data_IF_534413580493
#
_entry.id   IF_534413580493
#
_cell.length_a   1.000
_cell.length_b   1.000
_cell.length_c   1.000
_cell.angle_alpha   90.00
_cell.angle_beta   90.00
_cell.angle_gamma   90.00
#
_symmetry.space_group_name_H-M   'P 1'
#
loop_
_entity.id
_entity.type
_entity.pdbx_description
1 polymer ?
#
# COMPACT_ATOMS: atom_id res chain seq x y z
N UNK A 1 -39.83 -40.20 -32.75
CA UNK A 1 -39.92 -38.93 -32.83
C UNK A 1 -38.73 -37.96 -32.64
N UNK A 2 -38.06 -37.96 -32.91
CA UNK A 2 -37.16 -37.04 -34.25
C UNK A 2 -36.93 -35.92 -33.66
N UNK A 3 -35.79 -34.85 -33.65
CA UNK A 3 -34.08 -35.47 -34.12
C UNK A 3 -33.32 -34.22 -34.05
N UNK A 4 -32.46 -34.43 -33.53
CA UNK A 4 -31.30 -35.04 -34.08
C UNK A 4 -30.58 -33.37 -35.09
N UNK A 5 -29.76 -32.72 -34.65
CA UNK A 5 -28.51 -32.16 -35.54
C UNK A 5 -27.65 -31.61 -35.07
N UNK A 6 -26.49 -32.94 -35.62
CA UNK A 6 -25.06 -32.79 -35.68
C UNK A 6 -24.69 -32.17 -37.39
N UNK A 7 -23.41 -31.33 -37.56
CA UNK A 7 -22.36 -31.42 -38.78
C UNK A 7 -21.77 -29.90 -38.41
N UNK A 8 -20.54 -30.32 -37.50
CA UNK A 8 -19.35 -30.33 -38.39
C UNK A 8 -19.22 -29.17 -39.42
N UNK A 9 -18.69 -28.31 -39.18
CA UNK A 9 -17.83 -26.93 -40.16
C UNK A 9 -16.06 -27.73 -39.53
N UNK A 10 -15.22 -28.47 -40.18
CA UNK A 10 -13.51 -27.82 -40.99
C UNK A 10 -12.85 -28.19 -39.92
N UNK A 11 -12.15 -29.78 -40.00
CA UNK A 11 -11.29 -29.99 -39.79
C UNK A 11 -10.29 -30.15 -40.92
N UNK A 12 -9.44 -29.13 -40.45
CA UNK A 12 -7.94 -29.83 -41.35
C UNK A 12 -6.54 -29.05 -40.43
N UNK A 13 -6.31 -30.02 -40.60
CA UNK A 13 -4.45 -30.12 -39.64
C UNK A 13 -3.82 -29.64 -40.61
N UNK A 14 -2.07 -30.06 -40.13
CA UNK A 14 -0.64 -29.79 -41.10
C UNK A 14 -0.27 -27.63 -40.14
N UNK A 15 1.01 -27.87 -39.96
CA UNK A 15 1.75 -28.81 -39.52
C UNK A 15 3.21 -28.31 -39.05
N UNK A 16 3.90 -29.13 -38.31
CA UNK A 16 5.58 -29.13 -37.30
C UNK A 16 6.28 -28.34 -38.38
N UNK A 17 6.82 -27.32 -38.00
CA UNK A 17 8.01 -26.73 -38.81
C UNK A 17 8.73 -26.70 -37.73
N UNK A 18 9.81 -27.18 -37.64
CA UNK A 18 11.04 -27.82 -37.05
C UNK A 18 11.91 -26.37 -37.35
N UNK A 19 12.27 -25.51 -36.78
CA UNK A 19 13.54 -24.59 -37.38
C UNK A 19 15.09 -24.55 -35.79
N UNK A 20 15.83 -24.89 -35.87
CA UNK A 20 16.83 -24.61 -35.17
C UNK A 20 17.39 -24.20 -34.59
N UNK A 21 17.45 -23.92 -33.52
CA UNK A 21 19.01 -23.73 -32.95
C UNK A 21 19.48 -21.28 -33.22
N UNK A 22 19.23 -20.61 -32.28
CA UNK A 22 20.15 -20.50 -31.83
C UNK A 22 20.25 -20.37 -29.94
N UNK A 23 21.32 -20.56 -29.49
CA UNK A 23 21.84 -20.84 -28.27
C UNK A 23 22.39 -19.63 -27.82
N UNK A 24 22.14 -18.52 -27.36
CA UNK A 24 22.86 -17.95 -26.48
C UNK A 24 23.79 -18.67 -25.41
N UNK A 25 24.95 -19.10 -25.67
CA UNK A 25 25.54 -19.79 -24.11
C UNK A 25 26.08 -18.52 -23.59
N UNK A 26 26.02 -18.18 -22.41
CA UNK A 26 26.43 -17.47 -21.13
C UNK A 26 27.63 -18.63 -20.72
N UNK A 27 29.11 -17.66 -20.47
CA UNK A 27 29.79 -18.26 -20.18
C UNK A 27 30.15 -18.77 -18.40
N UNK A 28 30.04 -20.07 -18.09
CA UNK A 28 30.05 -20.67 -17.05
C UNK A 28 31.65 -20.24 -16.15
N UNK A 29 31.50 -19.50 -15.14
CA UNK A 29 32.44 -18.97 -14.29
C UNK A 29 32.42 -19.87 -12.83
N UNK A 30 32.53 -21.01 -12.62
CA UNK A 30 33.07 -20.82 -11.04
C UNK A 30 33.81 -20.68 -10.62
N UNK A 31 33.58 -19.86 -9.60
CA UNK A 31 34.37 -19.99 -8.28
C UNK A 31 33.63 -18.88 -6.94
N UNK A 32 33.09 -19.70 -6.26
CA UNK A 32 33.04 -19.18 -4.80
C UNK A 32 34.22 -18.35 -3.98
N UNK A 33 33.94 -17.30 -3.87
CA UNK A 33 34.62 -16.95 -2.24
C UNK A 33 33.82 -16.45 -1.41
N UNK A 34 33.72 -17.00 0.16
CA UNK A 34 33.65 -16.69 1.19
C UNK A 34 33.24 -15.21 1.74
N UNK A 35 31.79 -15.02 1.99
CA UNK A 35 31.98 -13.78 3.00
C UNK A 35 32.25 -14.22 4.43
N UNK A 36 33.44 -13.83 5.06
CA UNK A 36 33.65 -13.73 6.28
C UNK A 36 35.30 -13.05 6.16
N UNK A 37 34.84 -11.52 6.72
CA UNK A 37 35.85 -10.51 7.20
C UNK A 37 35.72 -8.97 7.97
N UNK A 38 34.57 -9.03 8.43
CA UNK A 38 34.27 -7.97 9.26
C UNK A 38 34.13 -7.84 10.79
N UNK A 39 34.79 -8.79 11.18
CA UNK A 39 34.96 -8.83 12.65
C UNK A 39 35.84 -9.32 13.54
N UNK A 40 37.11 -8.40 13.41
CA UNK A 40 38.37 -8.37 14.58
C UNK A 40 38.98 -6.84 14.32
N UNK A 41 38.70 -6.13 15.17
CA UNK A 41 40.19 -5.36 15.80
C UNK A 41 39.73 -4.64 17.19
N UNK A 42 40.11 -4.95 17.78
CA UNK A 42 40.68 -4.46 19.21
C UNK A 42 39.72 -3.32 20.27
N UNK A 43 39.46 -3.70 21.34
CA UNK A 43 39.38 -3.34 22.48
C UNK A 43 40.38 -2.65 23.27
N UNK A 44 41.21 -1.76 23.41
CA UNK A 44 41.98 -1.54 24.64
C UNK A 44 41.92 -0.16 25.07
N UNK A 45 41.59 0.15 26.09
CA UNK A 45 41.61 1.43 27.36
C UNK A 45 41.44 2.91 26.90
N UNK A 46 40.59 3.12 28.11
CA UNK A 46 40.28 4.43 28.40
C UNK A 46 39.24 4.64 29.61
N UNK A 47 39.94 5.14 31.02
CA UNK A 47 39.48 5.10 31.83
C UNK A 47 38.16 5.82 32.18
N UNK A 48 37.19 5.12 33.02
CA UNK A 48 36.36 6.14 34.23
C UNK A 48 36.14 7.78 33.39
N UNK A 49 34.84 8.03 33.05
CA UNK A 49 33.98 8.76 33.38
C UNK A 49 32.52 8.36 33.51
N UNK A 50 32.15 8.72 34.88
CA UNK A 50 30.54 8.45 34.98
C UNK A 50 29.73 9.58 34.41
N UNK A 51 29.32 9.17 32.83
CA UNK A 51 28.30 10.23 32.38
C UNK A 51 26.85 9.22 33.36
N UNK A 52 26.28 10.01 34.03
CA UNK A 52 24.43 9.74 33.90
C UNK A 52 23.86 9.28 32.90
N UNK A 53 23.69 8.79 32.49
CA UNK A 53 22.25 7.81 31.13
C UNK A 53 21.38 8.29 31.77
N UNK A 54 20.69 9.48 31.90
CA UNK A 54 19.27 9.55 32.35
C UNK A 54 18.53 10.56 31.82
N UNK A 55 18.68 11.49 30.57
CA UNK A 55 17.87 11.88 29.92
C UNK A 55 16.65 10.99 29.01
N UNK A 56 15.58 10.88 29.60
CA UNK A 56 14.19 10.62 28.29
C UNK A 56 14.34 11.42 27.10
N UNK A 57 14.32 10.26 26.14
CA UNK A 57 13.95 11.01 24.86
C UNK A 57 12.62 11.51 24.85
N UNK A 58 12.21 13.20 25.59
CA UNK A 58 11.11 13.56 25.52
C UNK A 58 11.53 13.93 23.92
N UNK A 59 10.15 12.73 22.87
CA UNK A 59 10.30 13.63 21.72
C UNK A 59 9.87 14.65 21.80
N UNK A 60 9.79 16.12 20.65
CA UNK A 60 9.42 16.97 20.33
C UNK A 60 7.93 16.95 20.06
N UNK A 61 6.96 17.29 20.87
CA UNK A 61 5.80 18.01 20.87
C UNK A 61 5.32 19.28 20.11
N UNK A 62 5.43 19.39 19.12
CA UNK A 62 4.92 20.76 18.87
C UNK A 62 3.93 21.27 19.61
N UNK A 63 4.00 22.11 20.62
CA UNK A 63 2.59 22.91 21.48
C UNK A 63 1.82 23.53 20.58
N UNK A 64 2.02 23.79 19.63
CA UNK A 64 0.94 24.46 19.09
C UNK A 64 0.90 24.20 17.36
N UNK A 65 -0.45 23.88 16.72
CA UNK A 65 -0.09 23.97 15.15
C UNK A 65 0.68 25.03 14.41
N UNK A 66 0.42 26.28 15.31
CA UNK A 66 1.46 26.98 14.57
C UNK A 66 2.92 26.48 14.30
N UNK A 67 3.81 25.93 15.29
CA UNK A 67 4.62 25.49 15.69
C UNK A 67 5.12 24.90 14.15
N UNK A 68 3.89 23.97 13.74
CA UNK A 68 4.44 22.74 13.13
C UNK A 68 4.48 22.87 11.31
N UNK A 69 3.21 24.63 11.71
CA UNK A 69 3.55 24.72 9.86
C UNK A 69 4.76 26.06 9.92
N UNK A 70 5.30 26.74 10.70
CA UNK A 70 6.45 27.53 10.77
C UNK A 70 7.91 26.11 10.61
N UNK A 71 7.96 24.70 11.36
CA UNK A 71 8.40 23.89 10.84
C UNK A 71 8.26 23.17 9.33
N UNK A 72 7.44 23.10 8.79
CA UNK A 72 7.04 22.41 7.69
C UNK A 72 7.91 23.83 6.35
N UNK A 73 7.69 25.48 7.06
CA UNK A 73 7.81 26.42 6.07
C UNK A 73 9.51 26.08 5.97
N UNK A 74 9.59 26.05 7.12
CA UNK A 74 11.10 26.06 7.14
C UNK A 74 12.27 24.81 7.18
N UNK A 75 11.41 24.01 6.24
CA UNK A 75 11.52 22.48 5.79
C UNK A 75 12.51 21.58 6.87
N UNK A 76 11.68 21.68 7.89
CA UNK A 76 12.09 20.75 9.05
C UNK A 76 11.21 19.59 8.77
N UNK A 77 12.27 18.63 8.91
CA UNK A 77 11.31 17.27 8.47
C UNK A 77 11.18 16.72 10.06
N UNK A 78 10.06 16.32 9.69
CA UNK A 78 8.89 15.78 11.05
C UNK A 78 9.74 13.98 11.58
N UNK A 79 9.78 13.59 12.67
CA UNK A 79 10.04 12.41 13.20
C UNK A 79 8.88 11.64 12.72
N UNK A 80 8.93 10.27 12.91
CA UNK A 80 7.27 9.29 12.45
C UNK A 80 6.44 9.83 13.93
N UNK A 81 6.91 10.43 14.86
CA UNK A 81 5.73 10.47 16.13
C UNK A 81 5.38 11.54 16.24
N UNK A 82 6.13 12.78 15.21
CA UNK A 82 5.79 14.13 15.48
C UNK A 82 4.42 14.09 14.21
N UNK A 83 4.82 13.58 13.23
CA UNK A 83 4.18 13.36 11.78
C UNK A 83 2.50 12.27 12.52
N UNK A 84 2.78 11.15 12.92
CA UNK A 84 1.55 10.65 13.38
C UNK A 84 1.02 11.41 14.49
N UNK A 85 0.96 12.24 15.39
CA UNK A 85 0.61 13.06 16.20
C UNK A 85 0.02 14.36 15.51
N UNK A 86 0.52 14.48 14.42
CA UNK A 86 -0.09 15.91 13.44
C UNK A 86 -1.39 15.85 12.36
N UNK A 87 -1.22 14.25 12.00
CA UNK A 87 -2.41 14.25 11.63
C UNK A 87 -3.26 13.07 12.68
N UNK A 88 -3.03 12.96 13.94
CA UNK A 88 -4.27 12.53 14.86
C UNK A 88 -5.20 14.00 15.33
N UNK A 89 -4.15 14.85 15.15
CA UNK A 89 -4.79 16.32 16.06
C UNK A 89 -5.45 16.69 14.72
N UNK A 90 -5.02 16.68 13.14
CA UNK A 90 -5.73 17.37 11.93
C UNK A 90 -7.09 16.73 11.49
N UNK A 91 -6.91 15.09 12.07
CA UNK A 91 -8.11 14.88 11.87
C UNK A 91 -9.01 14.78 12.81
N UNK A 92 -8.55 15.32 14.41
CA UNK A 92 -9.68 15.45 15.83
C UNK A 92 -9.98 17.01 15.73
N UNK A 93 -9.47 17.71 14.93
CA UNK A 93 -10.06 19.20 14.57
C UNK A 93 -10.78 19.59 13.69
N UNK A 94 -10.73 18.42 12.52
CA UNK A 94 -11.36 18.44 11.42
C UNK A 94 -11.73 20.22 10.55
N UNK A 95 -10.55 20.62 11.02
CA UNK A 95 -10.42 22.12 9.99
C UNK A 95 -9.51 22.31 8.96
N UNK A 96 -10.66 22.39 8.19
CA UNK A 96 -10.07 22.48 6.37
C UNK A 96 -9.08 22.96 5.67
N UNK A 97 -8.44 24.16 6.79
CA UNK A 97 -7.78 25.10 6.67
C UNK A 97 -6.70 24.27 7.26
N UNK A 98 -6.34 24.44 8.41
CA UNK A 98 -5.38 23.59 8.67
C UNK A 98 -4.87 22.43 8.20
N UNK A 99 -5.80 21.37 7.56
CA UNK A 99 -5.28 20.29 6.85
C UNK A 99 -4.99 20.87 5.77
N UNK A 100 -5.54 21.64 5.07
CA UNK A 100 -4.97 22.36 3.84
C UNK A 100 -3.87 22.89 3.74
N UNK A 101 -3.42 23.65 4.73
CA UNK A 101 -1.87 24.12 4.97
C UNK A 101 -0.79 23.30 5.31
N UNK A 102 -1.18 22.20 5.80
CA UNK A 102 -0.14 21.25 6.35
C UNK A 102 0.02 19.98 4.93
N UNK A 103 -1.21 19.89 4.09
CA UNK A 103 -1.05 18.83 3.11
C UNK A 103 0.01 19.81 2.09
N UNK A 104 -0.47 20.93 1.41
CA UNK A 104 0.51 21.76 0.90
C UNK A 104 1.90 21.58 0.96
N UNK A 105 2.14 21.94 2.42
CA UNK A 105 3.01 22.60 3.19
C UNK A 105 4.40 21.33 3.01
N UNK A 106 3.50 20.31 3.44
CA UNK A 106 5.12 18.98 3.61
C UNK A 106 4.99 19.01 2.31
N UNK A 107 3.91 18.85 0.88
CA UNK A 107 4.31 18.57 -0.22
C UNK A 107 5.10 19.14 -1.05
N UNK A 108 5.10 20.65 -1.04
CA UNK A 108 6.28 22.01 -0.96
C UNK A 108 7.44 21.31 -0.11
N UNK A 109 7.74 21.11 1.06
CA UNK A 109 8.84 20.67 0.97
C UNK A 109 9.18 19.13 0.60
N UNK A 110 8.30 17.96 0.50
CA UNK A 110 9.04 17.14 -0.30
C UNK A 110 8.63 16.28 1.29
N UNK A 111 7.88 15.19 1.30
CA UNK A 111 7.53 14.03 2.19
C UNK A 111 8.92 12.95 2.18
N UNK A 112 9.51 12.98 3.89
CA UNK A 112 9.97 12.06 4.22
C UNK A 112 9.91 10.47 4.13
N UNK A 113 10.49 9.50 4.18
CA UNK A 113 9.89 8.26 4.79
C UNK A 113 9.46 8.30 6.59
N UNK A 114 10.02 8.63 7.44
CA UNK A 114 9.56 8.99 8.57
C UNK A 114 8.20 9.47 8.63
N UNK A 115 7.86 10.49 8.16
CA UNK A 115 6.86 11.35 8.16
C UNK A 115 5.59 10.21 6.92
N UNK A 116 5.73 9.99 6.06
CA UNK A 116 4.77 8.66 5.52
C UNK A 116 4.50 8.07 6.49
N UNK A 117 5.26 7.29 6.79
CA UNK A 117 5.12 6.00 8.10
C UNK A 117 4.43 6.30 9.45
N UNK A 118 4.82 7.76 10.17
CA UNK A 118 3.91 8.26 10.93
C UNK A 118 2.55 8.14 10.41
N UNK A 119 2.41 9.30 9.05
CA UNK A 119 1.06 9.50 8.70
C UNK A 119 0.13 8.32 8.60
N UNK A 120 0.86 7.08 8.03
CA UNK A 120 0.31 5.83 7.71
C UNK A 120 -0.26 5.24 9.22
N UNK A 121 0.81 5.49 10.26
CA UNK A 121 0.27 4.79 11.54
C UNK A 121 -0.95 5.54 12.04
N UNK A 122 -1.26 6.96 11.97
CA UNK A 122 -2.67 7.42 12.14
C UNK A 122 -3.36 7.36 11.42
N UNK A 123 -3.68 6.88 10.11
CA UNK A 123 -5.02 6.34 9.20
C UNK A 123 -4.78 5.46 9.85
N UNK A 124 -4.08 4.52 9.96
CA UNK A 124 -4.19 2.64 10.60
C UNK A 124 -4.93 2.75 11.80
N UNK A 125 -4.90 3.73 12.76
CA UNK A 125 -5.13 3.51 14.18
C UNK A 125 -6.82 3.81 13.87
N UNK A 126 -6.73 5.05 13.16
CA UNK A 126 -8.31 5.31 12.76
C UNK A 126 -9.24 4.54 11.96
N UNK A 127 -8.90 3.26 11.66
CA UNK A 127 -9.89 2.33 10.46
C UNK A 127 -10.48 1.25 11.25
N UNK A 128 -10.90 0.87 10.51
CA UNK A 128 -11.74 -0.66 11.04
C UNK A 128 -11.21 -1.28 10.90
N UNK A 129 -10.60 -2.14 11.62
CA UNK A 129 -9.41 -3.52 11.55
C UNK A 129 -9.98 -4.81 11.19
N UNK A 130 -9.44 -5.70 10.27
CA UNK A 130 -9.81 -7.10 9.82
C UNK A 130 -8.62 -8.05 10.59
N UNK A 131 -9.29 -8.32 11.63
CA UNK A 131 -8.09 -9.22 12.26
C UNK A 131 -8.19 -10.67 12.22
N UNK A 132 -7.28 -11.33 12.28
CA UNK A 132 -7.16 -12.98 12.36
C UNK A 132 -6.99 -13.56 11.07
N UNK A 133 -6.34 -12.16 10.47
CA UNK A 133 -5.78 -12.73 8.64
C UNK A 133 -4.15 -12.82 8.86
N UNK A 134 -3.48 -14.12 9.10
CA UNK A 134 -2.13 -14.46 9.18
C UNK A 134 -2.00 -15.01 7.56
N UNK A 135 -0.55 -14.83 7.61
CA UNK A 135 -0.22 -14.94 6.27
C UNK A 135 -1.06 -14.54 4.86
N UNK A 136 -1.97 -13.37 5.12
CA UNK A 136 -2.33 -13.03 3.87
C UNK A 136 -1.44 -12.04 2.99
N UNK A 137 -1.51 -11.78 1.59
CA UNK A 137 -0.98 -10.76 0.65
C UNK A 137 -2.09 -10.09 0.13
N UNK A 138 -1.54 -8.39 0.21
CA UNK A 138 -2.49 -7.33 -0.71
C UNK A 138 -1.46 -6.98 -1.62
N UNK A 139 -2.33 -6.74 -3.00
CA UNK A 139 -2.15 -6.44 -4.55
C UNK A 139 -2.56 -5.39 -4.95
N UNK A 140 -1.91 -4.37 -4.85
CA UNK A 140 -2.48 -3.03 -4.62
C UNK A 140 -1.51 -1.81 -5.18
N UNK A 141 -2.78 -0.81 -5.21
CA UNK A 141 -1.68 0.59 -6.61
C UNK A 141 -1.87 1.41 -5.93
N UNK A 142 -0.74 2.63 -5.95
CA UNK A 142 -1.00 4.22 -5.70
C UNK A 142 -2.47 4.26 -6.52
N UNK A 143 -2.54 3.98 -7.76
CA UNK A 143 -3.35 4.60 -8.60
C UNK A 143 -2.80 5.93 -9.89
N UNK A 144 -3.67 6.27 -10.31
CA UNK A 144 -3.35 7.40 -11.18
C UNK A 144 -1.97 7.75 -12.11
N UNK A 145 -1.68 6.17 -12.32
CA UNK A 145 -1.01 6.05 -13.60
C UNK A 145 -1.16 6.72 -15.22
N UNK A 146 -2.16 7.28 -14.99
CA UNK A 146 -3.24 7.56 -16.28
C UNK A 146 -2.97 6.63 -17.47
N UNK A 147 -2.80 4.96 -17.33
CA UNK A 147 -2.66 4.44 -18.49
C UNK A 147 -3.54 4.10 -18.74
N UNK A 148 -4.48 4.16 -17.68
CA UNK A 148 -6.05 3.06 -18.35
C UNK A 148 -6.05 1.95 -18.89
N UNK A 149 -5.06 0.96 -17.87
CA UNK A 149 -5.21 -0.26 -18.30
C UNK A 149 -6.51 -1.53 -17.67
N UNK A 150 -6.08 -1.97 -18.08
CA UNK A 150 -7.40 -3.47 -16.97
C UNK A 150 -6.99 -3.19 -15.41
N UNK A 151 -8.03 -3.71 -14.85
CA UNK A 151 -7.62 -3.87 -13.68
C UNK A 151 -6.51 -5.33 -13.05
N UNK A 152 -5.68 -4.99 -13.06
CA UNK A 152 -4.54 -5.71 -13.45
C UNK A 152 -4.00 -6.26 -11.48
N UNK A 153 -4.05 -5.94 -10.81
CA UNK A 153 -3.96 -5.83 -9.50
C UNK A 153 -5.13 -6.64 -9.12
N UNK A 154 -6.34 -6.76 -9.48
CA UNK A 154 -7.48 -7.05 -9.44
C UNK A 154 -7.85 -8.91 -9.82
N UNK A 155 -7.10 -9.03 -10.84
CA UNK A 155 -6.83 -10.07 -12.12
C UNK A 155 -6.09 -10.77 -11.01
N UNK A 156 -4.81 -10.47 -10.72
CA UNK A 156 -3.78 -10.86 -10.15
C UNK A 156 -4.00 -11.48 -8.59
N UNK A 157 -4.82 -10.75 -8.09
CA UNK A 157 -5.26 -11.02 -6.48
C UNK A 157 -6.05 -12.47 -6.17
N UNK A 158 -7.18 -12.42 -7.83
CA UNK A 158 -8.32 -13.54 -8.11
C UNK A 158 -7.20 -14.43 -8.28
N UNK A 159 -5.82 -14.69 -9.29
CA UNK A 159 -5.31 -16.17 -9.34
C UNK A 159 -4.00 -16.10 -8.33
N UNK A 160 -4.37 -15.21 -7.62
CA UNK A 160 -3.01 -15.87 -6.34
C UNK A 160 -4.42 -16.56 -5.57
N UNK A 161 -4.63 -15.89 -5.20
CA UNK A 161 -5.79 -17.16 -4.60
C UNK A 161 -6.30 -18.36 -5.16
N UNK A 162 -6.76 -18.44 -6.00
CA UNK A 162 -6.56 -20.04 -6.96
C UNK A 162 -5.71 -21.01 -6.56
N UNK A 163 -4.41 -20.06 -6.82
CA UNK A 163 -3.03 -21.10 -6.37
C UNK A 163 -2.59 -20.70 -5.01
N UNK A 164 -4.28 -20.74 -3.79
CA UNK A 164 -3.78 -21.40 -2.44
C UNK A 164 -2.92 -20.01 -1.97
N UNK A 165 -2.74 -18.49 -2.06
CA UNK A 165 -2.59 -17.97 -1.07
C UNK A 165 -4.01 -17.51 -0.84
N UNK A 166 -3.78 -16.54 0.57
CA UNK A 166 -4.64 -16.16 1.52
C UNK A 166 -4.39 -14.63 0.84
N UNK A 167 -5.46 -13.81 0.06
CA UNK A 167 -5.62 -12.47 0.00
C UNK A 167 -6.33 -11.45 0.75
N UNK A 168 -5.85 -10.84 0.91
CA UNK A 168 -7.19 -9.39 1.95
C UNK A 168 -6.58 -8.56 1.02
N UNK A 169 -7.39 -8.03 0.13
CA UNK A 169 -7.36 -7.15 -1.47
C UNK A 169 -7.47 -5.60 -0.54
N UNK A 170 -6.66 -4.82 -0.49
CA UNK A 170 -7.86 -3.65 -0.46
C UNK A 170 -7.46 -3.10 -1.68
N UNK A 171 -8.97 -2.21 -1.87
CA UNK A 171 -9.70 -1.44 -3.15
C UNK A 171 -10.23 -0.41 -2.96
N UNK A 172 -10.52 -0.02 -4.03
CA UNK A 172 -11.52 1.78 -4.01
C UNK A 172 -12.20 1.68 -5.29
N UNK A 173 -13.36 2.52 -6.11
CA UNK A 173 -13.85 2.91 -7.04
C UNK A 173 -13.09 3.50 -7.68
N UNK A 174 -13.40 3.84 -8.78
CA UNK A 174 -12.13 4.85 -9.75
C UNK A 174 -12.55 6.22 -9.50
N UNK A 175 -11.49 6.68 -9.19
CA UNK A 175 -10.99 8.23 -8.89
C UNK A 175 -10.83 9.27 -10.43
N UNK A 176 -10.16 8.34 -11.70
CA UNK A 176 -9.24 8.74 -12.53
C UNK A 176 -9.48 7.81 -13.60
N UNK A 177 -9.65 6.20 -13.75
CA UNK A 177 -9.74 5.82 -14.44
C UNK A 177 -11.36 5.66 -14.96
N UNK A 178 -11.34 4.66 -16.13
CA UNK A 178 -12.67 4.27 -16.85
C UNK A 178 -13.37 3.11 -15.73
N UNK A 179 -12.59 2.41 -14.95
CA UNK A 179 -13.26 1.55 -13.91
C UNK A 179 -11.83 1.28 -12.88
N UNK A 180 -12.20 1.23 -11.54
CA UNK A 180 -11.78 1.14 -10.72
C UNK A 180 -11.73 -0.94 -9.93
N UNK A 181 -11.35 -1.31 -9.22
CA UNK A 181 -11.23 -2.68 -8.53
C UNK A 181 -12.36 -3.26 -8.11
N UNK A 182 -13.31 -2.29 -7.26
CA UNK A 182 -14.45 -2.37 -6.86
C UNK A 182 -15.54 -2.24 -7.89
N UNK A 183 -15.56 -1.33 -8.70
CA UNK A 183 -16.43 -1.53 -10.00
C UNK A 183 -16.33 -2.90 -10.45
N UNK A 184 -15.16 -3.69 -10.80
CA UNK A 184 -15.08 -4.57 -11.62
C UNK A 184 -15.77 -5.96 -11.01
N UNK A 185 -15.17 -5.85 -9.22
CA UNK A 185 -16.24 -6.82 -8.49
C UNK A 185 -17.37 -6.74 -8.22
N UNK A 186 -17.84 -5.81 -8.48
CA UNK A 186 -19.07 -5.17 -8.37
C UNK A 186 -19.93 -5.91 -9.52
N UNK A 187 -19.32 -5.79 -10.78
CA UNK A 187 -19.83 -6.00 -12.24
C UNK A 187 -19.70 -7.58 -12.19
N UNK A 188 -18.55 -8.44 -11.29
CA UNK A 188 -18.64 -10.19 -11.43
C UNK A 188 -19.81 -10.46 -10.10
N UNK A 189 -20.72 -9.51 -9.40
CA UNK A 189 -21.53 -10.16 -8.72
C UNK A 189 -20.49 -10.00 -7.14
N UNK A 190 -19.89 -9.99 -7.17
CA UNK A 190 -18.99 -9.69 -5.76
C UNK A 190 -19.61 -8.61 -5.06
N UNK A 191 -20.01 -9.52 -3.36
CA UNK A 191 -20.27 -8.24 -2.42
C UNK A 191 -18.93 -7.57 -2.13
N UNK A 192 -19.01 -6.25 -2.10
CA UNK A 192 -18.05 -5.41 -1.91
C UNK A 192 -18.26 -4.53 -0.59
N UNK A 193 -19.05 -4.91 0.21
CA UNK A 193 -19.28 -3.82 0.96
C UNK A 193 -19.69 -4.69 2.70
N UNK A 194 -18.47 -5.61 2.68
CA UNK A 194 -18.86 -6.58 4.00
C UNK A 194 -17.76 -5.55 4.79
N UNK A 195 -18.52 -5.95 6.61
CA UNK A 195 -18.30 -5.93 7.04
C UNK A 195 -16.86 -6.52 8.11
N UNK A 196 -16.02 -6.43 8.67
CA UNK A 196 -14.67 -6.95 9.10
C UNK A 196 -15.07 -8.56 9.37
N UNK A 197 -15.97 -8.66 9.72
CA UNK A 197 -16.00 -10.40 9.58
C UNK A 197 -16.39 -11.03 8.78
N UNK A 198 -17.10 -10.81 7.65
CA UNK A 198 -17.25 -10.86 6.38
C UNK A 198 -16.46 -10.91 5.85
N UNK A 199 -15.27 -9.84 5.69
CA UNK A 199 -14.25 -9.82 4.69
C UNK A 199 -13.07 -11.42 5.12
N UNK A 200 -13.04 -11.48 6.68
CA UNK A 200 -12.38 -12.35 7.67
C UNK A 200 -12.81 -14.10 7.06
N UNK A 201 -14.36 -14.19 6.84
CA UNK A 201 -14.66 -15.49 6.52
C UNK A 201 -14.76 -15.78 4.39
N UNK A 202 -14.53 -14.38 3.71
CA UNK A 202 -14.26 -14.62 2.86
C UNK A 202 -12.54 -14.62 2.45
N UNK A 203 -11.76 -14.80 3.33
CA UNK A 203 -10.32 -14.90 3.34
C UNK A 203 -10.35 -16.48 3.63
N UNK A 204 -11.20 -16.53 4.98
CA UNK A 204 -10.85 -18.07 5.43
C UNK A 204 -11.88 -19.52 3.96
N UNK A 205 -12.56 -18.77 3.85
CA UNK A 205 -13.64 -20.17 3.30
C UNK A 205 -13.47 -19.81 1.29
N UNK A 206 -12.83 -18.75 0.87
CA UNK A 206 -12.47 -18.17 -0.49
C UNK A 206 -11.36 -18.06 -0.89
N UNK A 207 -10.31 -17.82 -0.21
CA UNK A 207 -9.22 -17.59 0.00
C UNK A 207 -8.64 -16.21 -0.37
N UNK A 208 -9.96 -15.68 -0.32
CA UNK A 208 -9.70 -13.87 -0.53
C UNK A 208 -10.88 -13.22 -0.11
N UNK A 209 -10.77 -12.26 0.22
CA UNK A 209 -11.54 -10.92 1.04
C UNK A 209 -10.76 -9.59 0.08
N UNK A 210 -12.09 -8.70 0.03
CA UNK A 210 -12.04 -7.42 -0.47
C UNK A 210 -12.29 -6.31 0.40
N UNK A 211 -11.51 -5.20 0.77
CA UNK A 211 -11.82 -4.21 2.01
C UNK A 211 -12.28 -2.82 1.15
N UNK A 212 -13.40 -2.33 0.93
CA UNK A 212 -13.44 -1.32 0.40
C UNK A 212 -12.96 0.03 0.92
N UNK A 213 -12.29 0.72 0.81
CA UNK A 213 -11.10 1.71 1.66
C UNK A 213 -12.41 2.89 1.68
N UNK A 214 -13.47 3.47 1.48
CA UNK A 214 -14.31 4.46 1.95
C UNK A 214 -14.94 3.59 3.11
N UNK A 215 -15.56 2.42 3.38
CA UNK A 215 -15.75 1.63 4.40
C UNK A 215 -14.85 1.46 5.69
N UNK A 216 -13.71 1.46 5.48
CA UNK A 216 -12.57 1.17 6.35
C UNK A 216 -11.93 1.84 7.09
N UNK A 217 -12.01 3.44 6.01
CA UNK A 217 -11.13 4.42 6.59
C UNK A 217 -12.16 5.38 6.60
N UNK A 218 -12.77 5.92 7.65
CA UNK A 218 -14.22 6.65 7.70
C UNK A 218 -13.37 8.46 8.07
N UNK A 219 -11.68 8.41 8.82
CA UNK A 219 -11.20 9.46 8.96
C UNK A 219 -11.19 10.19 7.26
N UNK A 220 -11.13 9.27 6.19
CA UNK A 220 -10.92 10.22 4.57
C UNK A 220 -12.20 10.75 4.59
N UNK A 221 -13.08 10.58 5.63
CA UNK A 221 -14.32 11.54 5.09
C UNK A 221 -13.83 13.68 5.52
N UNK A 222 -13.09 13.43 6.36
CA UNK A 222 -12.40 14.58 6.79
C UNK A 222 -11.42 15.45 5.60
N UNK A 223 -10.86 14.16 5.23
CA UNK A 223 -9.75 14.99 4.42
C UNK A 223 -10.10 14.71 2.91
N UNK A 224 -10.66 14.07 2.53
CA UNK A 224 -11.63 14.29 1.11
C UNK A 224 -12.01 15.68 0.47
N UNK A 225 -12.99 16.24 0.74
CA UNK A 225 -13.30 17.94 0.96
C UNK A 225 -12.32 18.41 0.60
N UNK A 226 -11.24 18.59 1.22
CA UNK A 226 -9.94 19.07 0.86
C UNK A 226 -9.14 18.61 -0.27
N UNK A 227 -9.03 17.29 -0.50
CA UNK A 227 -8.16 16.84 -1.60
C UNK A 227 -9.01 17.24 -2.84
N UNK A 228 -10.46 17.10 -2.95
CA UNK A 228 -11.18 18.01 -4.10
C UNK A 228 -10.80 19.05 -4.53
N UNK A 229 -10.73 20.32 -3.59
CA UNK A 229 -10.88 21.50 -3.27
C UNK A 229 -8.91 21.74 -3.85
N UNK A 230 -8.18 21.09 -3.45
CA UNK A 230 -6.44 21.25 -4.34
C UNK A 230 -6.33 20.45 -5.57
N UNK A 231 -7.44 19.54 -5.65
CA UNK A 231 -6.54 19.08 -7.28
C UNK A 231 -5.59 18.63 -7.30
N UNK A 232 -4.24 18.78 -6.42
CA UNK A 232 -2.76 18.11 -6.56
C UNK A 232 -2.90 17.51 -6.05
N UNK A 233 -1.67 16.89 -6.34
CA UNK A 233 -1.08 15.11 -5.80
C UNK A 233 -0.41 15.49 -4.10
N UNK A 234 -1.08 14.76 -3.24
CA UNK A 234 -0.16 14.94 -2.09
C UNK A 234 0.32 13.89 -1.33
N UNK A 235 0.70 13.95 0.12
CA UNK A 235 1.16 12.31 0.43
C UNK A 235 0.11 11.47 0.25
N UNK A 236 -1.00 11.71 0.51
CA UNK A 236 -2.68 10.88 0.15
C UNK A 236 -2.55 9.88 -0.85
N UNK A 237 -2.00 10.52 -1.83
CA UNK A 237 -1.76 9.60 -3.01
C UNK A 237 -0.96 8.89 -3.31
N UNK A 238 0.14 8.61 -2.07
CA UNK A 238 0.80 7.82 -1.70
C UNK A 238 0.70 6.52 -0.73
N UNK A 239 -0.22 6.85 0.58
CA UNK A 239 -0.56 6.44 1.75
C UNK A 239 -1.34 5.25 1.23
N UNK A 240 -2.09 5.56 0.43
CA UNK A 240 -3.47 4.59 0.04
C UNK A 240 -3.21 3.05 0.19
N UNK A 241 -1.83 1.81 -0.78
CA UNK A 241 -1.52 1.36 -0.14
C UNK A 241 -0.41 0.31 1.25
N UNK A 242 -0.20 1.68 1.84
CA UNK A 242 -0.11 1.21 2.96
C UNK A 242 -0.90 1.49 3.93
N UNK A 243 -2.36 1.34 3.77
CA UNK A 243 -2.97 1.39 5.12
C UNK A 243 -4.56 0.28 4.65
N UNK A 244 -3.22 -1.01 4.60
CA UNK A 244 -4.51 -2.06 4.85
C UNK A 244 -5.07 -2.64 5.81
N UNK A 245 -6.30 -2.97 5.58
CA UNK A 245 -6.91 -2.67 7.27
C UNK A 245 -6.63 -4.30 7.79
N UNK A 246 -6.27 -5.26 7.57
CA UNK A 246 -5.99 -6.27 7.77
C UNK A 246 -4.21 -6.53 7.98
N UNK A 247 -3.83 -5.11 7.62
CA UNK A 247 -2.33 -5.20 8.51
C UNK A 247 -1.63 -6.72 7.47
N UNK A 248 -1.75 -6.49 6.76
CA UNK A 248 -1.38 -7.96 5.83
C UNK A 248 0.23 -7.58 6.36
N UNK A 249 1.17 -8.68 6.48
CA UNK A 249 2.69 -9.01 6.35
C UNK A 249 3.31 -9.21 5.08
N UNK A 250 2.66 -9.14 3.64
CA UNK A 250 2.97 -9.00 2.66
C UNK A 250 2.11 -8.03 1.71
N UNK A 251 3.25 -7.66 0.62
CA UNK A 251 2.10 -6.66 0.19
C UNK A 251 3.03 -6.65 -1.47
N UNK A 252 2.43 -6.49 -2.51
CA UNK A 252 2.69 -6.29 -3.92
C UNK A 252 2.27 -4.72 -3.82
N UNK A 253 3.09 -3.92 -3.91
CA UNK A 253 2.66 -2.42 -4.35
C UNK A 253 3.21 -2.25 -5.88
N UNK A 254 2.10 -1.72 -6.27
CA UNK A 254 2.62 -0.62 -7.90
C UNK A 254 2.62 0.88 -7.36
N UNK A 255 3.45 1.38 -8.01
CA UNK A 255 3.71 2.36 -7.42
C UNK A 255 3.71 3.39 -8.88
N UNK A 256 3.14 4.24 -9.07
CA UNK A 256 3.26 5.79 -9.85
C UNK A 256 4.83 6.36 -10.20
N UNK A 257 5.52 6.33 -10.85
CA UNK A 257 6.89 7.33 -11.28
C UNK A 257 6.37 8.23 -12.51
#
# INVERSE_FOLDING_TARGET
MAAAFRSSLFSRPFSHHSSQQSIFQLPNRSQSTPFSDYAARKVAGATSLSASFGQSLSSPSFNSFSQLIESLIDRVDLTESEAEASLDFLLSEADEALISAFLVLLRAKGETYEEVVGLARAMIKQCEKVEGLDNAVDIVGTGGDGANTVNISTGASIIAAACGAKVAKQGNRSSSSACGSADVLEALGVQIDLDPQGVAKCVKEAGIGFMMAPRYHPAMKIVSPVRKKLKVKTVFNILGPLLNPARVSFAVVGVYH
#
